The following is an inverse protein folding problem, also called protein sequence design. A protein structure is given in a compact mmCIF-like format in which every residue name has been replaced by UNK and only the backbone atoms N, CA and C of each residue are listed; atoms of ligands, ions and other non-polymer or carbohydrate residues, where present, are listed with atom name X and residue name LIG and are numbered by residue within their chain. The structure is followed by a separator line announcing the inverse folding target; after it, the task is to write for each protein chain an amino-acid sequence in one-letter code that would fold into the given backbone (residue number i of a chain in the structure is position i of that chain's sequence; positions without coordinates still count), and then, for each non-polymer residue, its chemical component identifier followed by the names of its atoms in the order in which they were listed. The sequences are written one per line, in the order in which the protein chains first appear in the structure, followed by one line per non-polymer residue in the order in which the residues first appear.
data_IF_595125114408
#
_entry.id   IF_595125114408
#
_cell.length_a   1.000
_cell.length_b   1.000
_cell.length_c   1.000
_cell.angle_alpha   90.00
_cell.angle_beta   90.00
_cell.angle_gamma   90.00
#
_symmetry.space_group_name_H-M   'P 1'
#
loop_
_entity.id
_entity.type
_entity.pdbx_description
1 polymer ?
#
# COMPACT_ATOMS: atom_id res chain seq x y z
N UNK A 1 -2.47 42.32 22.12
CA UNK A 1 -4.17 41.89 22.04
C UNK A 1 -4.76 42.29 20.71
N UNK A 2 -4.99 41.38 19.77
CA UNK A 2 -5.54 41.96 18.16
C UNK A 2 -4.17 42.01 17.20
N UNK A 3 -3.83 41.07 16.42
CA UNK A 3 -4.68 40.60 15.27
C UNK A 3 -4.25 41.02 14.00
N UNK A 4 -3.53 40.64 13.09
CA UNK A 4 -3.02 40.58 11.57
C UNK A 4 -2.38 41.87 11.50
N UNK A 5 -0.86 41.15 11.10
CA UNK A 5 0.13 41.40 9.78
C UNK A 5 1.06 40.54 9.02
N UNK A 6 -0.09 40.27 7.86
CA UNK A 6 0.69 39.50 7.32
C UNK A 6 1.67 40.40 6.16
N UNK A 7 2.90 40.18 6.03
CA UNK A 7 3.63 40.77 4.78
C UNK A 7 5.16 41.15 5.04
N UNK A 8 6.09 40.31 5.17
CA UNK A 8 7.41 40.00 4.27
C UNK A 8 8.38 39.51 4.48
N UNK A 9 9.01 38.05 3.25
CA UNK A 9 10.14 38.49 2.74
C UNK A 9 10.14 37.53 1.76
N UNK A 10 10.50 37.73 0.43
CA UNK A 10 11.23 37.19 -0.42
C UNK A 10 12.40 37.85 -0.92
N UNK A 11 13.81 37.17 -1.29
CA UNK A 11 14.38 37.08 -2.15
C UNK A 11 15.77 36.96 -1.62
N UNK A 12 16.67 36.04 -1.76
CA UNK A 12 17.97 35.81 -2.70
C UNK A 12 18.46 34.30 -2.86
N UNK A 13 17.79 33.80 -3.83
CA UNK A 13 19.12 33.44 -5.38
C UNK A 13 20.38 32.24 -4.80
N UNK A 14 20.18 31.67 -4.97
CA UNK A 14 21.35 30.49 -6.01
C UNK A 14 20.51 29.03 -6.77
N UNK A 15 21.51 29.01 -8.03
CA UNK A 15 21.08 28.23 -8.73
C UNK A 15 20.87 26.97 -8.79
N UNK A 16 19.80 25.96 -9.44
CA UNK A 16 20.13 24.67 -10.13
C UNK A 16 18.83 23.75 -9.41
N UNK A 17 18.11 23.01 -10.01
CA UNK A 17 17.37 22.51 -9.62
C UNK A 17 15.75 22.03 -8.88
N UNK A 18 14.63 22.17 -10.08
CA UNK A 18 13.33 21.86 -9.91
C UNK A 18 13.15 21.35 -9.18
N UNK A 19 12.20 20.99 -7.82
CA UNK A 19 11.51 20.29 -7.62
C UNK A 19 10.27 20.83 -6.57
N UNK A 20 8.63 20.60 -6.64
CA UNK A 20 7.42 20.42 -6.13
C UNK A 20 6.84 19.46 -5.79
N UNK A 21 5.63 19.44 -5.53
CA UNK A 21 4.61 19.05 -4.26
C UNK A 21 3.35 18.50 -5.17
N UNK A 22 2.51 17.62 -4.58
CA UNK A 22 1.07 17.45 -5.02
C UNK A 22 0.06 18.20 -3.99
N UNK A 23 -1.07 18.59 -4.80
CA UNK A 23 -2.23 19.28 -3.73
C UNK A 23 -3.50 18.69 -4.61
N UNK A 24 -4.34 17.75 -4.45
CA UNK A 24 -5.83 17.26 -4.98
C UNK A 24 -6.93 18.54 -4.33
N UNK A 25 -7.45 18.96 -5.94
CA UNK A 25 -8.97 19.83 -5.05
C UNK A 25 -9.70 18.60 -5.45
N UNK A 26 -10.84 19.56 -5.00
CA UNK A 26 -12.03 18.71 -4.83
C UNK A 26 -13.16 17.95 -5.88
N UNK A 27 -13.61 16.66 -6.39
CA UNK A 27 -14.79 16.89 -7.04
C UNK A 27 -15.83 15.93 -6.36
N UNK A 28 -17.22 16.34 -6.19
CA UNK A 28 -18.41 15.99 -5.61
C UNK A 28 -18.77 15.05 -6.78
N UNK A 29 -19.40 13.46 -6.37
CA UNK A 29 -20.05 12.51 -7.55
C UNK A 29 -20.99 11.61 -6.38
N UNK A 30 -21.99 11.12 -6.81
CA UNK A 30 -22.59 10.31 -6.04
C UNK A 30 -22.66 9.10 -6.99
N UNK A 31 -22.33 8.03 -6.69
CA UNK A 31 -22.31 6.79 -6.99
C UNK A 31 -22.42 5.56 -5.95
N UNK A 32 -23.33 5.08 -6.69
CA UNK A 32 -23.95 3.42 -6.05
C UNK A 32 -23.03 2.63 -6.42
N UNK A 33 -22.21 1.85 -6.28
CA UNK A 33 -21.32 0.80 -6.86
C UNK A 33 -22.05 -0.17 -6.07
N UNK A 34 -22.40 -1.09 -6.78
CA UNK A 34 -22.84 -2.64 -6.77
C UNK A 34 -22.33 -3.59 -6.95
N UNK A 35 -21.01 -3.85 -6.91
CA UNK A 35 -19.70 -5.21 -6.60
C UNK A 35 -19.11 -5.03 -5.56
N UNK A 36 -19.06 -5.64 -4.49
CA UNK A 36 -18.18 -6.02 -3.47
C UNK A 36 -17.95 -7.55 -3.69
N UNK A 37 -16.54 -7.22 -4.76
CA UNK A 37 -15.87 -8.41 -4.64
C UNK A 37 -15.11 -8.20 -3.07
N UNK A 38 -14.87 -9.78 -2.79
CA UNK A 38 -14.54 -10.11 -1.43
C UNK A 38 -12.79 -9.75 -1.09
N UNK A 39 -12.66 -8.38 -0.49
CA UNK A 39 -11.56 -8.61 0.80
C UNK A 39 -11.72 -8.47 1.47
N UNK A 40 -11.42 -9.31 2.45
CA UNK A 40 -12.00 -10.08 3.97
C UNK A 40 -12.01 -8.60 4.79
N UNK A 41 -11.54 -7.22 4.58
CA UNK A 41 -11.49 -5.78 5.00
C UNK A 41 -13.04 -5.55 4.94
N UNK A 42 -13.75 -6.09 4.01
CA UNK A 42 -15.07 -5.21 3.67
C UNK A 42 -16.26 -5.09 4.68
N UNK A 43 -15.88 -6.21 5.83
CA UNK A 43 -17.37 -5.91 7.21
C UNK A 43 -16.73 -6.54 8.28
N UNK A 44 -16.15 -5.54 8.84
CA UNK A 44 -15.86 -5.68 10.51
C UNK A 44 -16.97 -4.46 11.02
N UNK A 45 -17.38 -4.23 11.96
CA UNK A 45 -18.70 -2.78 13.08
C UNK A 45 -17.52 -2.73 14.39
N UNK A 46 -16.71 -2.83 14.19
CA UNK A 46 -15.68 -3.01 15.43
C UNK A 46 -14.42 -1.90 14.96
N UNK A 47 -14.46 -0.22 15.56
CA UNK A 47 -13.45 0.56 15.18
C UNK A 47 -12.56 0.69 14.05
N UNK A 48 -13.46 0.66 12.70
CA UNK A 48 -13.24 1.35 11.74
C UNK A 48 -12.64 2.64 11.57
N UNK A 49 -11.68 3.15 12.58
CA UNK A 49 -11.28 4.76 12.32
C UNK A 49 -10.96 4.54 10.95
N UNK A 50 -12.05 5.89 10.33
CA UNK A 50 -11.69 6.79 9.01
C UNK A 50 -10.15 6.03 8.68
N UNK A 51 -10.43 5.24 7.63
CA UNK A 51 -8.77 5.05 6.88
C UNK A 51 -8.46 6.59 6.52
N UNK A 52 -7.22 7.14 7.46
CA UNK A 52 -7.35 8.38 7.64
C UNK A 52 -6.55 8.75 6.27
N UNK A 53 -6.32 9.93 5.85
CA UNK A 53 -5.62 10.65 4.72
C UNK A 53 -4.83 9.53 4.39
N UNK A 54 -3.85 8.96 5.07
CA UNK A 54 -3.02 7.65 4.61
C UNK A 54 -3.17 7.52 3.19
N UNK A 55 -4.51 6.61 2.82
CA UNK A 55 -4.39 6.25 1.68
C UNK A 55 -4.80 7.56 0.67
N UNK A 56 -5.69 8.62 0.87
CA UNK A 56 -5.71 9.60 0.03
C UNK A 56 -4.45 10.15 -0.70
N UNK A 57 -4.18 9.82 -1.93
CA UNK A 57 -3.04 11.08 -2.43
C UNK A 57 -3.13 12.08 -2.08
N UNK A 58 -3.74 13.05 -0.84
CA UNK A 58 -3.60 14.38 -0.75
C UNK A 58 -2.81 14.72 0.23
N UNK A 59 -2.16 15.36 0.22
CA UNK A 59 -1.03 16.34 1.01
C UNK A 59 0.11 15.81 1.55
N UNK A 60 0.64 14.39 1.20
CA UNK A 60 1.75 14.18 0.95
C UNK A 60 2.28 15.40 0.10
N UNK A 61 3.76 15.97 -0.24
CA UNK A 61 4.62 16.44 -0.58
C UNK A 61 5.14 15.26 -1.67
N UNK A 62 4.70 14.86 -2.81
CA UNK A 62 5.38 14.13 -3.80
C UNK A 62 6.72 14.23 -3.92
N UNK A 63 7.94 14.50 -3.03
CA UNK A 63 8.66 14.57 -3.16
C UNK A 63 9.49 13.59 -4.46
N UNK A 64 9.46 14.11 -5.87
CA UNK A 64 10.50 13.56 -6.84
C UNK A 64 10.28 13.10 -8.09
N UNK A 65 9.45 13.01 -8.67
CA UNK A 65 8.96 13.08 -9.41
C UNK A 65 7.60 14.01 -10.63
N UNK A 66 7.42 14.57 -10.15
CA UNK A 66 6.96 16.17 -11.20
C UNK A 66 6.57 16.87 -9.60
N UNK A 67 6.89 18.06 -10.05
CA UNK A 67 6.60 19.49 -9.24
C UNK A 67 5.21 19.66 -9.66
N UNK A 68 4.91 19.43 -10.66
CA UNK A 68 3.80 19.62 -11.18
C UNK A 68 2.39 19.26 -10.27
N UNK A 69 1.35 19.24 -9.94
CA UNK A 69 0.05 19.14 -9.68
C UNK A 69 -0.34 18.88 -10.84
N UNK A 70 -0.25 17.34 -10.55
CA UNK A 70 -1.18 16.27 -12.13
C UNK A 70 -2.75 16.47 -11.65
N UNK A 71 -3.47 16.92 -12.49
CA UNK A 71 -4.75 16.11 -12.63
C UNK A 71 -4.89 14.88 -11.67
N UNK A 72 -5.77 14.93 -10.86
CA UNK A 72 -5.95 13.13 -10.56
C UNK A 72 -5.64 11.82 -11.27
N UNK A 73 -6.92 12.28 -12.40
CA UNK A 73 -6.93 11.77 -14.06
C UNK A 73 -6.06 11.24 -14.27
N UNK A 74 -5.04 12.57 -14.43
CA UNK A 74 -3.84 11.82 -15.33
C UNK A 74 -3.38 11.05 -14.90
N UNK A 75 -2.77 11.02 -13.35
CA UNK A 75 -2.06 10.07 -12.19
C UNK A 75 -2.75 8.35 -12.80
N UNK A 76 -3.88 8.84 -12.56
CA UNK A 76 -4.67 7.00 -12.72
C UNK A 76 -4.20 6.63 -13.86
N UNK A 77 -4.61 7.32 -15.28
CA UNK A 77 -4.56 7.14 -16.50
C UNK A 77 -2.75 6.91 -17.25
N UNK A 78 -1.50 7.65 -16.18
CA UNK A 78 -0.06 7.37 -16.62
C UNK A 78 -0.40 5.95 -15.60
N UNK A 79 -0.89 5.63 -14.57
CA UNK A 79 -0.41 4.60 -13.94
C UNK A 79 -1.05 2.92 -14.50
N UNK A 80 -2.56 3.24 -15.02
CA UNK A 80 -3.18 2.61 -15.47
C UNK A 80 -2.23 2.05 -16.90
N UNK A 81 -1.54 3.09 -17.64
CA UNK A 81 -0.95 2.81 -18.98
C UNK A 81 0.50 2.17 -19.07
N UNK A 82 1.00 2.34 -17.18
CA UNK A 82 2.08 1.62 -16.80
C UNK A 82 3.02 2.69 -17.29
N UNK A 83 3.02 4.23 -17.21
CA UNK A 83 4.11 5.02 -17.52
C UNK A 83 5.56 4.74 -16.93
N UNK A 84 5.38 4.49 -15.65
CA UNK A 84 6.22 4.65 -14.88
C UNK A 84 6.98 3.26 -14.46
N UNK A 85 6.30 2.14 -15.10
CA UNK A 85 6.76 0.56 -15.05
C UNK A 85 8.51 0.38 -15.26
N UNK A 86 9.28 1.32 -15.97
CA UNK A 86 10.49 0.94 -16.40
C UNK A 86 11.59 2.02 -15.28
N UNK A 87 10.75 2.43 -14.10
CA UNK A 87 11.75 2.72 -13.32
C UNK A 87 12.38 2.29 -12.06
N UNK A 88 13.32 2.64 -11.47
CA UNK A 88 14.35 2.43 -10.28
C UNK A 88 13.12 1.91 -8.92
N UNK A 89 12.42 0.83 -8.90
CA UNK A 89 11.91 0.89 -7.99
C UNK A 89 12.17 0.32 -6.50
N UNK A 90 13.82 0.66 -6.46
CA UNK A 90 14.71 0.73 -5.31
C UNK A 90 15.20 2.42 -5.21
N UNK A 91 14.86 2.86 -5.38
CA UNK A 91 15.07 4.31 -5.01
C UNK A 91 14.95 5.00 -4.10
N UNK A 92 15.66 5.37 -3.44
CA UNK A 92 15.43 5.71 -1.70
C UNK A 92 16.47 4.50 -1.19
N UNK A 93 17.03 3.78 -1.45
CA UNK A 93 18.15 2.88 -0.58
C UNK A 93 19.49 3.72 -0.48
N UNK A 94 19.95 2.87 0.07
CA UNK A 94 21.63 3.10 0.28
C UNK A 94 22.26 3.14 -1.09
N UNK A 95 23.33 3.42 -1.01
CA UNK A 95 24.54 3.48 -2.10
C UNK A 95 23.95 3.48 -3.76
N UNK A 96 24.27 2.63 -4.52
CA UNK A 96 24.02 2.69 -5.77
C UNK A 96 22.87 2.62 -6.11
N UNK A 97 22.14 1.07 -5.63
CA UNK A 97 20.57 1.01 -5.84
C UNK A 97 19.38 2.09 -5.82
N UNK A 98 19.91 3.20 -4.69
CA UNK A 98 18.99 4.01 -4.49
C UNK A 98 18.88 5.11 -5.76
N UNK A 99 20.09 5.48 -6.32
CA UNK A 99 19.83 6.41 -7.51
C UNK A 99 19.34 5.91 -8.56
N UNK A 100 18.06 7.14 -8.68
CA UNK A 100 16.94 7.09 -9.69
C UNK A 100 17.40 6.63 -11.34
N UNK A 101 18.82 6.34 -11.82
CA UNK A 101 19.20 6.28 -12.98
C UNK A 101 19.72 5.09 -12.85
N UNK A 102 20.39 4.10 -11.67
CA UNK A 102 20.82 2.91 -11.75
C UNK A 102 19.82 1.74 -11.13
N UNK A 103 18.92 1.64 -12.80
CA UNK A 103 18.23 0.36 -12.37
C UNK A 103 18.62 -0.79 -11.63
N UNK A 104 18.30 -2.44 -11.13
CA UNK A 104 19.04 -3.61 -10.99
C UNK A 104 18.80 -4.07 -11.91
N UNK A 105 20.15 -4.82 -12.28
CA UNK A 105 19.94 -6.14 -12.92
C UNK A 105 20.16 -7.05 -12.25
N UNK A 106 18.59 -7.59 -12.93
CA UNK A 106 18.54 -8.93 -12.93
C UNK A 106 19.24 -10.30 -13.78
N UNK A 107 19.52 -11.18 -12.79
CA UNK A 107 20.36 -12.00 -13.80
C UNK A 107 19.44 -13.38 -14.45
N UNK A 108 18.47 -13.49 -13.86
CA UNK A 108 16.80 -14.07 -14.60
C UNK A 108 15.47 -13.48 -14.40
N UNK A 109 14.83 -13.94 -14.68
CA UNK A 109 13.26 -13.46 -14.65
C UNK A 109 13.14 -13.31 -12.99
N UNK A 110 12.76 -11.98 -12.93
CA UNK A 110 12.61 -11.27 -11.47
C UNK A 110 10.20 -11.26 -11.49
N UNK A 111 10.21 -12.01 -10.42
CA UNK A 111 8.66 -11.60 -10.38
C UNK A 111 8.61 -10.77 -9.45
N UNK A 112 7.45 -10.01 -9.38
CA UNK A 112 6.80 -9.26 -8.41
C UNK A 112 7.08 -10.33 -7.06
N UNK A 113 7.53 -9.59 -5.41
CA UNK A 113 7.13 -10.49 -4.47
C UNK A 113 6.71 -9.24 -3.51
N UNK A 114 5.50 -9.85 -3.11
CA UNK A 114 5.05 -9.13 -2.01
C UNK A 114 4.57 -9.66 -0.25
N UNK A 115 4.52 -9.40 0.23
CA UNK A 115 4.49 -9.91 1.63
C UNK A 115 4.91 -8.87 3.09
N UNK A 116 4.86 -9.48 4.35
CA UNK A 116 5.68 -8.66 5.00
C UNK A 116 7.24 -8.62 5.02
N UNK A 117 7.53 -7.81 5.18
CA UNK A 117 9.08 -7.48 5.64
C UNK A 117 10.08 -8.53 5.63
N UNK A 118 9.52 -9.19 6.70
CA UNK A 118 9.99 -10.31 7.83
C UNK A 118 9.64 -11.22 6.84
N UNK A 119 8.81 -11.69 6.32
CA UNK A 119 8.25 -12.67 5.16
C UNK A 119 9.29 -12.64 4.06
N UNK A 120 9.43 -11.64 3.40
CA UNK A 120 9.81 -11.33 2.37
C UNK A 120 11.65 -11.31 2.39
N UNK A 121 11.92 -10.97 3.44
CA UNK A 121 13.64 -11.49 3.96
C UNK A 121 14.11 -12.98 3.85
N UNK A 122 12.82 -13.15 4.61
CA UNK A 122 13.02 -14.85 5.02
C UNK A 122 12.93 -15.34 3.25
N UNK A 123 12.14 -15.00 2.82
CA UNK A 123 11.90 -15.49 1.12
C UNK A 123 13.37 -15.20 0.66
N UNK A 124 13.76 -14.12 0.15
CA UNK A 124 14.66 -13.63 -0.58
C UNK A 124 15.63 -14.55 -0.28
N UNK A 125 16.31 -14.84 1.03
CA UNK A 125 17.24 -15.36 1.69
C UNK A 125 17.23 -16.52 1.60
N UNK A 126 16.16 -17.68 1.38
CA UNK A 126 16.37 -18.75 1.45
C UNK A 126 16.22 -19.62 -0.62
N UNK A 127 15.38 -18.25 -1.44
CA UNK A 127 16.02 -18.33 -2.97
C UNK A 127 17.47 -18.26 -3.15
N UNK A 128 18.17 -16.92 -2.31
CA UNK A 128 19.45 -16.86 -2.61
C UNK A 128 20.34 -18.25 -2.30
N UNK A 129 19.80 -19.01 -1.51
CA UNK A 129 20.79 -20.44 -1.62
C UNK A 129 20.92 -20.79 -2.96
N UNK A 130 20.16 -20.97 -3.51
CA UNK A 130 20.01 -21.60 -5.12
C UNK A 130 20.65 -20.70 -6.33
N UNK A 131 20.48 -19.73 -6.00
CA UNK A 131 21.13 -18.64 -7.27
C UNK A 131 23.45 -18.79 -7.01
N UNK A 132 23.37 -18.67 -5.75
CA UNK A 132 24.47 -18.81 -5.60
C UNK A 132 25.80 -17.08 -6.13
N UNK A 133 24.52 -16.31 -6.02
CA UNK A 133 24.73 -15.00 -6.66
C UNK A 133 25.73 -13.94 -5.86
N UNK A 134 26.30 -14.03 -4.66
CA UNK A 134 27.25 -14.06 -3.80
C UNK A 134 26.89 -13.56 -2.09
N UNK A 135 27.52 -13.06 -0.91
CA UNK A 135 27.54 -12.89 0.15
C UNK A 135 26.14 -12.78 0.34
N UNK A 136 25.26 -13.43 1.14
CA UNK A 136 23.78 -12.65 1.72
C UNK A 136 24.42 -11.59 2.72
N UNK A 137 23.73 -10.44 2.90
CA UNK A 137 23.87 -8.91 3.71
C UNK A 137 22.61 -8.86 4.64
N UNK A 138 22.82 -9.08 6.13
CA UNK A 138 21.75 -9.27 6.87
C UNK A 138 20.90 -7.82 6.61
N UNK A 139 22.12 -6.51 6.66
CA UNK A 139 21.52 -5.27 6.53
C UNK A 139 21.27 -4.71 5.05
N UNK A 140 21.32 -5.66 3.92
CA UNK A 140 20.67 -5.49 2.63
C UNK A 140 20.08 -6.07 2.14
N UNK A 141 18.45 -5.66 2.58
CA UNK A 141 17.07 -6.20 2.58
C UNK A 141 16.86 -6.33 0.45
N UNK A 142 16.71 -5.08 0.68
CA UNK A 142 16.69 -4.99 -1.04
C UNK A 142 17.85 -5.33 -2.01
N UNK A 143 19.07 -5.53 -1.68
CA UNK A 143 20.09 -6.14 -2.47
C UNK A 143 20.07 -7.73 -2.49
N UNK A 144 19.50 -8.21 -1.37
CA UNK A 144 18.93 -9.91 -1.21
C UNK A 144 18.24 -9.99 -2.26
N UNK A 145 17.24 -9.93 -2.26
CA UNK A 145 16.26 -9.52 -3.28
C UNK A 145 16.57 -9.13 -4.51
N UNK A 146 17.28 -8.50 -4.65
CA UNK A 146 18.08 -8.23 -6.06
C UNK A 146 18.82 -9.42 -6.67
N UNK A 147 19.27 -9.81 -5.67
CA UNK A 147 20.39 -10.44 -6.19
C UNK A 147 19.75 -12.39 -6.23
N UNK A 148 18.55 -12.88 -5.59
CA UNK A 148 17.37 -13.36 -5.61
C UNK A 148 16.67 -13.77 -6.86
N UNK A 149 16.42 -12.45 -7.83
CA UNK A 149 15.80 -12.45 -8.72
C UNK A 149 14.39 -11.96 -8.20
N UNK A 150 14.15 -11.28 -7.68
CA UNK A 150 13.08 -10.66 -6.81
C UNK A 150 12.78 -9.25 -6.69
N UNK A 151 11.76 -8.89 -7.65
CA UNK A 151 11.37 -7.56 -7.74
C UNK A 151 10.58 -7.45 -6.45
N UNK A 152 10.76 -6.66 -5.52
CA UNK A 152 10.14 -5.82 -4.54
C UNK A 152 10.15 -4.21 -4.67
N UNK A 153 8.94 -3.79 -4.19
CA UNK A 153 9.19 -2.37 -4.01
C UNK A 153 9.66 -1.98 -2.72
N UNK A 154 11.12 -1.26 -2.78
CA UNK A 154 11.21 -1.10 -1.37
C UNK A 154 10.77 0.10 -0.73
N UNK A 155 10.58 0.02 0.65
CA UNK A 155 9.61 0.82 1.14
C UNK A 155 10.65 1.91 2.42
N UNK A 156 11.88 1.34 2.60
CA UNK A 156 12.90 1.82 3.52
C UNK A 156 13.71 2.92 3.21
N UNK A 157 13.36 3.66 2.16
CA UNK A 157 14.34 5.10 1.80
C UNK A 157 13.99 6.07 2.99
N UNK A 158 15.14 6.42 3.48
CA UNK A 158 15.22 7.57 4.15
C UNK A 158 15.44 8.92 2.90
N UNK A 159 16.20 8.52 2.16
CA UNK A 159 16.44 9.11 0.80
C UNK A 159 14.71 9.59 0.13
N UNK A 160 13.62 8.61 -0.15
CA UNK A 160 12.46 8.81 -0.63
C UNK A 160 11.35 7.97 -0.02
N UNK A 161 10.69 8.96 0.81
CA UNK A 161 9.52 8.70 1.88
C UNK A 161 8.45 7.20 1.00
N UNK A 162 8.08 6.59 1.81
CA UNK A 162 7.04 5.88 0.98
C UNK A 162 5.89 6.94 0.92
N UNK A 163 5.30 6.55 -0.12
CA UNK A 163 3.59 7.73 -0.95
C UNK A 163 3.26 5.96 -1.60
N UNK A 164 2.04 6.48 -1.11
CA UNK A 164 0.88 5.17 -1.82
C UNK A 164 0.78 5.52 -3.42
N UNK A 165 0.71 6.60 -3.72
CA UNK A 165 0.63 6.87 -5.20
C UNK A 165 1.61 5.89 -6.09
N UNK A 166 2.76 6.17 -5.13
CA UNK A 166 4.10 5.66 -6.01
C UNK A 166 4.10 3.67 -5.99
N UNK A 167 3.31 3.34 -4.75
CA UNK A 167 3.00 2.01 -4.07
C UNK A 167 2.30 1.65 -5.56
N UNK A 168 1.10 2.22 -5.67
CA UNK A 168 -0.03 1.82 -6.47
C UNK A 168 0.64 1.85 -8.01
N UNK A 169 1.46 2.72 -8.49
CA UNK A 169 2.08 2.69 -9.83
C UNK A 169 2.52 0.96 -9.76
N UNK A 170 3.48 0.91 -8.76
CA UNK A 170 4.45 -0.24 -8.80
C UNK A 170 4.08 -1.91 -8.79
N UNK A 171 2.25 -1.71 -8.26
CA UNK A 171 1.18 -2.78 -8.36
C UNK A 171 0.35 -2.74 -9.64
N UNK A 172 0.26 -1.50 -10.16
CA UNK A 172 -0.57 -1.78 -11.75
C UNK A 172 0.67 -1.84 -12.70
N UNK A 173 1.74 -2.08 -11.82
CA UNK A 173 3.29 -2.36 -12.89
C UNK A 173 3.28 -4.15 -12.75
N UNK A 174 3.31 -4.61 -11.51
CA UNK A 174 3.45 -5.54 -10.99
C UNK A 174 2.18 -6.14 -11.79
N UNK A 175 0.82 -6.00 -11.59
CA UNK A 175 0.14 -7.14 -12.40
C UNK A 175 -0.33 -7.40 -13.88
N UNK A 176 0.77 -6.19 -14.34
CA UNK A 176 0.57 -6.39 -16.09
C UNK A 176 1.80 -6.95 -16.36
N UNK A 177 2.61 -7.33 -15.27
CA UNK A 177 3.88 -7.86 -15.78
C UNK A 177 5.34 -7.01 -16.38
N UNK A 178 4.98 -5.93 -16.20
CA UNK A 178 5.73 -4.85 -16.59
C UNK A 178 6.83 -4.21 -15.69
N UNK A 179 6.61 -4.40 -14.48
CA UNK A 179 8.27 -4.42 -13.62
C UNK A 179 9.75 -4.68 -14.96
N UNK A 180 10.75 -4.21 -14.28
CA UNK A 180 12.40 -4.73 -15.06
C UNK A 180 12.20 -6.00 -14.72
N UNK A 181 12.74 -6.65 -15.15
CA UNK A 181 13.03 -7.94 -15.18
C UNK A 181 11.94 -9.14 -15.16
N UNK A 182 10.60 -8.72 -14.69
CA UNK A 182 9.23 -9.58 -14.53
C UNK A 182 9.46 -10.21 -16.10
N UNK A 183 9.28 -9.38 -17.06
CA UNK A 183 9.36 -10.55 -18.41
C UNK A 183 8.19 -11.33 -18.66
N UNK A 184 6.78 -10.42 -18.15
CA UNK A 184 5.18 -10.74 -18.31
C UNK A 184 5.07 -11.95 -17.26
N UNK A 185 6.12 -12.34 -16.28
CA UNK A 185 5.75 -13.01 -14.87
C UNK A 185 4.91 -12.81 -14.30
N UNK A 186 4.28 -13.51 -13.63
CA UNK A 186 3.35 -13.41 -12.77
C UNK A 186 4.20 -13.05 -11.35
N UNK A 187 3.44 -12.74 -10.01
CA UNK A 187 3.75 -12.16 -8.93
C UNK A 187 3.45 -13.06 -8.17
N UNK A 188 4.54 -12.68 -6.97
CA UNK A 188 4.71 -14.00 -5.70
C UNK A 188 4.53 -13.23 -4.60
N UNK A 189 4.12 -14.50 -3.19
CA UNK A 189 3.65 -14.03 -2.17
C UNK A 189 4.74 -14.52 -1.06
N UNK A 190 5.27 -13.58 -0.51
CA UNK A 190 6.59 -14.21 0.52
C UNK A 190 5.08 -14.59 1.81
N UNK A 191 4.21 -13.82 1.89
CA UNK A 191 3.36 -14.37 2.84
C UNK A 191 1.93 -14.69 1.95
N UNK A 192 1.09 -16.00 2.46
CA UNK A 192 -0.10 -15.73 1.95
C UNK A 192 -1.10 -15.38 2.34
N UNK A 193 -1.63 -14.50 1.33
CA UNK A 193 -2.95 -13.97 1.37
C UNK A 193 -4.12 -14.28 2.07
N UNK A 194 -3.81 -15.66 2.03
CA UNK A 194 -5.26 -16.20 2.77
C UNK A 194 -5.02 -16.34 4.53
N UNK A 195 -3.77 -15.95 4.69
CA UNK A 195 -3.44 -16.03 6.32
C UNK A 195 -3.35 -14.50 6.70
N UNK A 196 -3.80 -13.38 6.22
CA UNK A 196 -4.36 -12.10 6.49
C UNK A 196 -5.24 -12.16 7.77
N UNK A 197 -4.77 -12.27 8.76
CA UNK A 197 -5.95 -11.39 9.94
C UNK A 197 -5.35 -10.37 10.62
N UNK A 198 -6.71 -9.71 10.31
CA UNK A 198 -6.64 -7.87 10.98
C UNK A 198 -6.46 -7.90 12.34
N UNK A 199 -6.47 -9.07 13.05
CA UNK A 199 -6.61 -9.04 14.46
C UNK A 199 -5.32 -10.08 15.46
N UNK A 200 -4.65 -10.64 14.32
CA UNK A 200 -3.96 -11.42 14.54
C UNK A 200 -2.70 -11.11 15.05
N UNK A 201 -1.29 -11.61 14.88
CA UNK A 201 -0.05 -11.16 15.52
C UNK A 201 0.25 -9.68 14.61
N UNK A 202 0.15 -9.30 13.43
CA UNK A 202 0.31 -8.13 13.24
C UNK A 202 -0.83 -7.63 12.35
N UNK A 203 -1.49 -7.02 13.29
CA UNK A 203 -3.01 -6.68 13.24
C UNK A 203 -3.10 -5.43 12.74
N UNK A 204 -3.99 -4.68 11.97
CA UNK A 204 -4.27 -3.58 11.20
C UNK A 204 -3.96 -2.33 11.94
N UNK A 205 -3.35 -1.45 11.44
CA UNK A 205 -3.55 -0.05 12.35
C UNK A 205 -2.89 0.04 13.86
N UNK A 206 -1.77 -0.96 13.84
CA UNK A 206 -0.98 -1.05 15.00
C UNK A 206 0.33 -0.63 15.25
N UNK A 207 0.60 -0.53 13.90
CA UNK A 207 1.85 0.01 13.73
C UNK A 207 3.14 -0.97 13.70
N UNK A 208 3.13 -2.71 13.91
CA UNK A 208 3.99 -3.17 14.01
C UNK A 208 5.29 -3.01 13.33
N UNK A 209 5.15 -2.77 12.04
CA UNK A 209 6.15 -2.94 10.98
C UNK A 209 7.29 -1.45 11.36
N UNK A 210 7.87 -1.58 10.10
CA UNK A 210 9.02 -0.29 10.11
C UNK A 210 8.07 0.90 9.75
N UNK A 211 8.77 2.26 9.94
CA UNK A 211 7.88 3.55 9.98
C UNK A 211 9.34 4.28 9.76
N UNK A 212 9.36 5.21 8.99
CA UNK A 212 10.19 6.29 8.67
C UNK A 212 9.83 7.32 10.36
N UNK A 213 11.30 7.42 10.79
CA UNK A 213 11.60 8.03 11.80
C UNK A 213 10.90 9.75 12.16
N UNK A 214 10.88 10.37 10.68
CA UNK A 214 10.61 10.92 11.12
C UNK A 214 8.58 11.28 11.05
N UNK A 215 7.99 10.60 11.02
CA UNK A 215 6.93 10.66 10.46
C UNK A 215 6.45 11.18 12.41
N UNK A 216 6.05 12.65 12.95
CA UNK A 216 5.61 12.91 14.14
C UNK A 216 4.15 12.26 13.99
N UNK A 217 3.69 11.69 15.18
CA UNK A 217 2.43 10.56 15.71
C UNK A 217 2.38 9.62 15.54
N UNK A 218 1.85 8.82 16.47
CA UNK A 218 1.54 7.75 16.46
C UNK A 218 1.07 6.69 15.28
N UNK A 219 0.41 5.66 15.36
CA UNK A 219 -0.22 5.51 14.33
C UNK A 219 -1.42 5.81 13.94
N UNK A 220 -1.55 7.38 14.40
CA UNK A 220 -3.00 7.86 14.09
C UNK A 220 -2.06 9.07 12.74
N UNK A 221 -1.28 8.80 12.74
CA UNK A 221 -0.58 9.94 11.28
C UNK A 221 0.31 9.40 10.34
N UNK A 222 0.46 7.94 10.52
CA UNK A 222 1.22 7.16 9.50
C UNK A 222 0.91 5.82 9.19
N UNK A 223 1.62 5.56 8.24
CA UNK A 223 1.86 3.59 7.94
C UNK A 223 2.50 2.62 8.59
N UNK A 224 2.89 1.41 8.67
CA UNK A 224 3.57 0.64 8.63
C UNK A 224 3.74 -0.10 8.02
N UNK A 225 5.49 -0.82 7.19
CA UNK A 225 5.31 -1.94 6.30
C UNK A 225 3.94 -2.89 6.53
N UNK A 226 3.65 -3.88 7.77
CA UNK A 226 2.47 -4.70 8.06
C UNK A 226 1.08 -3.87 7.24
N UNK A 227 0.52 -2.29 7.03
CA UNK A 227 -0.34 -2.16 6.85
C UNK A 227 -0.81 -2.11 5.59
N UNK A 228 0.54 -2.14 4.84
CA UNK A 228 0.73 -1.68 3.48
C UNK A 228 0.58 -3.07 2.89
N UNK A 229 0.73 -4.28 3.16
CA UNK A 229 0.62 -5.64 2.81
C UNK A 229 -0.73 -5.88 2.57
N UNK A 230 -1.72 -5.49 3.33
CA UNK A 230 -3.20 -5.82 3.59
C UNK A 230 -3.36 -4.76 2.21
N UNK A 231 -3.11 -3.88 2.25
CA UNK A 231 -3.82 -2.91 1.11
C UNK A 231 -3.03 -3.24 0.15
N UNK A 232 -2.01 -3.97 -0.35
CA UNK A 232 -1.72 -4.99 -1.45
C UNK A 232 -2.63 -5.75 -2.15
N UNK A 233 -2.57 -6.95 -1.10
CA UNK A 233 -3.82 -8.23 -1.45
C UNK A 233 -5.20 -7.51 -1.70
N UNK A 234 -5.20 -6.57 -1.05
CA UNK A 234 -7.25 -6.08 -1.10
C UNK A 234 -6.99 -4.96 -2.62
N UNK A 235 -5.66 -4.45 -3.00
CA UNK A 235 -5.88 -3.65 -4.38
C UNK A 235 -5.86 -4.59 -5.28
N UNK A 236 -4.74 -6.02 -5.39
CA UNK A 236 -5.05 -6.92 -6.64
C UNK A 236 -6.62 -7.68 -6.36
N UNK A 237 -7.26 -7.79 -5.14
CA UNK A 237 -8.40 -8.48 -5.45
C UNK A 237 -9.59 -7.73 -5.98
N UNK A 238 -9.38 -6.40 -6.48
CA UNK A 238 -10.03 -5.85 -6.66
C UNK A 238 -9.91 -5.44 -7.95
N UNK A 239 -8.79 -5.29 -8.44
CA UNK A 239 -8.20 -4.91 -10.07
C UNK A 239 -8.40 -6.25 -10.73
N UNK A 240 -7.61 -7.66 -10.37
CA UNK A 240 -7.95 -8.58 -11.04
C UNK A 240 -9.07 -9.37 -10.83
N UNK A 241 -9.62 -9.86 -12.48
CA UNK A 241 -10.43 -10.90 -12.57
C UNK A 241 -10.76 -12.24 -11.77
N UNK A 242 -9.54 -12.87 -11.98
CA UNK A 242 -9.06 -13.93 -10.88
C UNK A 242 -8.94 -14.05 -9.57
N UNK A 243 -9.41 -12.72 -8.71
CA UNK A 243 -8.93 -12.05 -7.47
C UNK A 243 -9.02 -13.67 -6.70
N UNK A 244 -10.02 -14.19 -6.79
CA UNK A 244 -10.13 -15.67 -6.00
C UNK A 244 -8.92 -16.38 -5.82
N UNK A 245 -8.27 -16.98 -7.09
CA UNK A 245 -7.21 -17.64 -7.00
C UNK A 245 -6.36 -16.99 -5.68
N UNK A 246 -5.85 -15.44 -5.45
CA UNK A 246 -4.80 -14.94 -4.52
C UNK A 246 -5.06 -15.71 -3.19
N UNK A 247 -6.19 -16.28 -2.86
CA UNK A 247 -6.65 -16.41 -1.94
C UNK A 247 -6.29 -17.85 -1.54
N UNK A 248 -5.86 -18.91 -2.51
CA UNK A 248 -5.58 -19.94 -2.77
C UNK A 248 -4.36 -20.08 -3.20
N UNK A 249 -3.46 -19.30 -2.79
CA UNK A 249 -1.52 -19.57 -2.92
C UNK A 249 -1.32 -19.84 -2.11
N UNK A 250 -0.47 -20.59 -2.21
CA UNK A 250 0.69 -21.16 -1.06
C UNK A 250 2.19 -20.13 -1.30
N UNK A 251 2.95 -19.81 -0.47
CA UNK A 251 4.62 -18.90 -0.40
C UNK A 251 4.91 -19.35 -1.62
N UNK A 252 5.29 -18.53 -2.18
CA UNK A 252 5.99 -18.52 -3.76
C UNK A 252 5.41 -19.34 -5.01
N UNK A 253 4.05 -19.43 -4.64
CA UNK A 253 3.53 -19.45 -6.06
C UNK A 253 3.03 -18.79 -6.94
N UNK A 254 3.17 -18.50 -8.11
CA UNK A 254 3.26 -17.42 -9.30
C UNK A 254 1.57 -16.87 -8.91
N UNK A 255 1.36 -16.35 -9.33
CA UNK A 255 -0.12 -15.35 -9.61
C UNK A 255 0.03 -14.26 -10.37
N UNK A 256 -0.87 -14.42 -11.68
CA UNK A 256 -0.62 -13.70 -12.83
C UNK A 256 -2.07 -12.94 -12.77
N UNK A 257 -2.05 -11.82 -12.82
CA UNK A 257 -3.73 -10.84 -12.92
C UNK A 257 -3.93 -11.03 -13.88
N UNK A 258 -5.39 -11.29 -13.96
CA UNK A 258 -5.97 -11.23 -15.20
C UNK A 258 -6.61 -9.11 -14.94
N UNK A 259 -5.71 -8.28 -15.13
CA UNK A 259 -5.92 -7.15 -14.81
C UNK A 259 -7.75 -6.71 -15.73
N UNK A 260 -7.90 -5.91 -14.57
CA UNK A 260 -9.07 -5.44 -15.16
C UNK A 260 -9.51 -3.99 -15.26
N UNK A 261 -9.10 -3.36 -16.11
CA UNK A 261 -9.05 -2.44 -16.50
C UNK A 261 -10.42 -1.61 -15.99
N UNK A 262 -11.81 -1.78 -16.00
CA UNK A 262 -13.12 -0.84 -15.57
C UNK A 262 -12.66 -1.13 -13.71
N UNK A 263 -12.58 -2.16 -13.50
CA UNK A 263 -12.38 -1.97 -12.16
C UNK A 263 -11.27 -1.30 -11.42
N UNK A 264 -10.02 -0.95 -12.42
CA UNK A 264 -9.60 -0.10 -12.04
C UNK A 264 -9.68 1.69 -12.30
N UNK A 265 -10.66 2.21 -13.27
CA UNK A 265 -11.85 3.03 -12.97
C UNK A 265 -12.12 3.41 -12.07
N UNK A 266 -12.80 1.99 -11.87
CA UNK A 266 -13.94 1.79 -10.44
C UNK A 266 -13.10 2.19 -8.98
N UNK A 267 -11.81 1.97 -9.22
CA UNK A 267 -10.68 2.35 -7.84
C UNK A 267 -10.60 3.79 -7.95
N UNK A 268 -9.86 4.33 -9.45
CA UNK A 268 -9.62 5.73 -9.02
C UNK A 268 -10.80 6.43 -8.66
N UNK A 269 -12.50 6.32 -9.23
CA UNK A 269 -13.60 6.96 -8.40
C UNK A 269 -13.73 7.03 -6.71
N UNK A 270 -13.15 5.36 -5.88
CA UNK A 270 -12.87 5.28 -4.74
C UNK A 270 -12.05 6.41 -4.41
N UNK A 271 -11.02 6.43 -4.68
CA UNK A 271 -9.69 7.25 -4.12
C UNK A 271 -10.39 8.90 -3.88
N UNK A 272 -10.82 9.04 -5.12
CA UNK A 272 -11.39 10.53 -5.54
C UNK A 272 -12.58 10.65 -4.44
N UNK A 273 -13.12 10.33 -4.35
CA UNK A 273 -14.30 10.03 -3.41
C UNK A 273 -13.58 10.74 -2.02
N UNK A 274 -14.52 11.42 -1.13
CA UNK A 274 -14.09 12.29 -0.03
C UNK A 274 -13.93 11.35 1.03
N UNK A 275 -13.35 10.92 1.85
CA UNK A 275 -13.40 10.11 2.99
C UNK A 275 -14.87 10.07 3.73
N UNK A 276 -15.24 9.05 4.00
CA UNK A 276 -16.63 9.46 4.44
C UNK A 276 -16.46 9.52 6.33
N UNK A 277 -17.07 10.40 6.89
CA UNK A 277 -16.70 10.87 8.17
C UNK A 277 -16.92 8.86 8.83
N UNK A 278 -16.31 8.71 9.67
CA UNK A 278 -15.85 8.10 10.44
C UNK A 278 -16.82 8.45 11.47
N UNK A 279 -18.40 7.33 10.82
CA UNK A 279 -19.23 6.66 12.44
C UNK A 279 -18.63 5.64 12.84
N UNK A 280 -18.06 6.04 14.34
CA UNK A 280 -18.04 5.25 15.26
C UNK A 280 -19.35 3.91 15.10
N UNK A 281 -18.65 2.43 14.68
CA UNK A 281 -19.71 1.64 14.34
C UNK A 281 -20.62 1.40 16.14
N UNK A 282 -22.17 1.02 15.61
CA UNK A 282 -22.94 1.86 16.40
C UNK A 282 -22.44 0.64 17.52
N UNK A 283 -22.02 1.07 19.00
CA UNK A 283 -21.62 0.46 19.77
C UNK A 283 -23.04 -0.48 20.27
N UNK A 284 -23.21 -1.43 20.23
CA UNK A 284 -24.47 -2.09 20.63
C UNK A 284 -24.81 -1.85 21.86
N UNK A 285 -26.26 -0.38 21.72
CA UNK A 285 -26.09 -0.14 22.93
C UNK A 285 -26.24 -1.74 24.01
N UNK A 286 -25.62 -1.59 25.14
CA UNK A 286 -25.42 -2.70 26.20
C UNK A 286 -26.52 -3.16 26.33
N UNK A 287 -26.82 -4.44 25.63
CA UNK A 287 -27.93 -5.40 25.42
C UNK A 287 -28.47 -5.61 27.06
N UNK A 288 -29.54 -4.50 27.06
CA UNK A 288 -30.01 -4.74 28.27
C UNK A 288 -30.23 -5.77 28.74
N UNK A 289 -29.79 -6.27 30.16
CA UNK A 289 -29.94 -7.78 30.43
C UNK A 289 -31.48 -7.87 30.40
N UNK A 290 -31.54 -9.36 30.24
CA UNK A 290 -32.88 -9.72 29.93
C UNK A 290 -34.05 -9.31 31.52
N UNK A 291 -35.04 -8.15 31.67
CA UNK A 291 -35.46 -8.38 33.25
C UNK A 291 -35.27 -9.79 33.27
N UNK A 292 -35.15 -10.20 34.38
CA UNK A 292 -35.18 -11.18 35.48
C UNK A 292 -37.23 -11.44 35.18
N UNK A 293 -37.84 -12.39 34.71
CA UNK A 293 -38.86 -12.71 35.15
C UNK A 293 -39.17 -13.29 35.93
N UNK A 294 -39.23 -12.90 37.34
CA UNK A 294 -39.63 -13.44 38.70
C UNK A 294 -40.76 -14.64 38.27
N UNK A 295 -39.71 -15.44 38.32
CA UNK A 295 -40.33 -17.05 38.56
C UNK A 295 -41.85 -17.14 39.93
N UNK A 296 -42.76 -16.52 38.92
CA UNK A 296 -44.16 -17.07 39.83
C UNK A 296 -43.88 -18.28 40.39
N UNK A 297 -44.30 -18.17 41.75
CA UNK A 297 -44.40 -19.80 42.20
C UNK A 297 -45.37 -20.47 41.47
N UNK A 298 -45.46 -21.69 41.07
CA UNK A 298 -46.35 -22.26 40.98
C UNK A 298 -47.51 -23.57 41.99
N UNK A 299 -48.17 -22.98 41.71
CA UNK A 299 -49.18 -23.58 43.34
C UNK A 299 -49.20 -25.15 43.19
N UNK A 300 -48.84 -25.88 44.02
CA UNK A 300 -48.72 -27.36 44.59
C UNK A 300 -50.40 -28.01 44.82
N UNK A 301 -50.51 -28.53 43.15
CA UNK A 301 -51.90 -29.61 43.44
C UNK A 301 -51.61 -30.90 43.47
#
# INVERSE_FOLDING_TARGET
METDMFRNQARRLVAGSSTRTCVIERARSRYALARTRSCPLQYHPYRAHSMPSVFACRHTPLAFFSDQEQPAHQYFQEAKDGAYCDSNWYEGNAGALGKRDNRPKFTAMAPALLGFDETIDWFCNEEHKWFDTGAYDPKNHAGNCVNSNNNILSLYGERVQYNICRNLEWQICAAKGKLPGQGGFGMRFSQRPADLDVYGEKPLWQCRGWRPANVAGGCEDGYATDDIFFLEVCMFSHICRNSEELFTLNVGDFYVCDFDEDAFDELELLFLEEPRPFTAPYEPSEAKPPEAKSLEAMPNG
#
